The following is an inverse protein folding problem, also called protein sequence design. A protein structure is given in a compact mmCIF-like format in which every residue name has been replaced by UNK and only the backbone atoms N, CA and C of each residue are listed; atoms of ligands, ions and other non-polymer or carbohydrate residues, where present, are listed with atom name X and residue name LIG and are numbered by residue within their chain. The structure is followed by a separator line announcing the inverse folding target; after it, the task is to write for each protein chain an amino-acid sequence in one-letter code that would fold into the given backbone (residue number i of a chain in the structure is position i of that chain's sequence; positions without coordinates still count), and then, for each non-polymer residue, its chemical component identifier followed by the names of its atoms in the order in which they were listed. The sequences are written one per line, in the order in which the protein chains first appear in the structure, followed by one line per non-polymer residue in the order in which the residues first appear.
data_IF_599773126634
#
_entry.id   IF_599773126634
#
_cell.length_a   1.000
_cell.length_b   1.000
_cell.length_c   1.000
_cell.angle_alpha   90.00
_cell.angle_beta   90.00
_cell.angle_gamma   90.00
#
_symmetry.space_group_name_H-M   'P 1'
#
loop_
_entity.id
_entity.type
_entity.pdbx_description
1 polymer ?
#
# COMPACT_ATOMS: atom_id res chain seq x y z
N UNK A 1 6.23 -4.03 -20.37
CA UNK A 1 5.30 -3.37 -20.84
C UNK A 1 4.95 -2.49 -19.83
N UNK A 2 5.41 -1.23 -19.66
CA UNK A 2 5.06 0.13 -18.96
C UNK A 2 4.35 0.58 -18.90
N UNK A 3 2.73 0.50 -18.42
CA UNK A 3 1.68 0.93 -18.14
C UNK A 3 1.17 1.89 -17.28
N UNK A 4 0.86 3.43 -17.62
CA UNK A 4 1.13 4.70 -16.95
C UNK A 4 -0.06 5.25 -17.17
N UNK A 5 -1.31 4.65 -15.20
CA UNK A 5 -2.23 5.86 -16.06
C UNK A 5 -1.65 7.36 -15.86
N UNK A 6 -2.08 8.38 -16.90
CA UNK A 6 -1.81 9.96 -16.76
C UNK A 6 -3.42 10.46 -16.33
N UNK A 7 -3.48 10.86 -15.34
CA UNK A 7 -5.23 12.01 -14.70
C UNK A 7 -4.78 13.22 -14.66
N UNK A 8 -5.69 13.68 -14.51
CA UNK A 8 -5.41 15.22 -14.08
C UNK A 8 -4.70 15.84 -12.99
N UNK A 9 -3.91 16.95 -12.65
CA UNK A 9 -2.92 16.93 -11.47
C UNK A 9 -3.81 16.97 -10.03
N UNK A 10 -5.09 17.27 -10.09
CA UNK A 10 -5.94 16.89 -9.50
C UNK A 10 -6.45 16.23 -8.40
N UNK A 11 -6.56 14.73 -9.17
CA UNK A 11 -6.67 13.55 -9.24
C UNK A 11 -6.16 13.11 -7.68
N UNK A 12 -6.18 12.67 -6.78
CA UNK A 12 -6.23 12.22 -6.03
C UNK A 12 -5.44 10.57 -5.95
N UNK A 13 -3.65 10.30 -5.69
CA UNK A 13 -2.82 9.79 -6.20
C UNK A 13 -3.22 7.79 -5.51
N UNK A 14 -3.84 7.77 -4.56
CA UNK A 14 -4.24 6.69 -4.06
C UNK A 14 -5.61 5.84 -4.93
N UNK A 15 -6.30 6.68 -5.29
CA UNK A 15 -7.74 6.32 -6.33
C UNK A 15 -6.80 5.16 -7.32
N UNK A 16 -5.99 5.79 -8.36
CA UNK A 16 -5.76 5.82 -9.02
C UNK A 16 -4.11 4.38 -9.05
N UNK A 17 -3.75 4.83 -8.07
CA UNK A 17 -3.18 3.25 -7.66
C UNK A 17 -3.82 1.85 -7.43
N UNK A 18 -5.34 2.36 -6.64
CA UNK A 18 -5.89 1.33 -6.34
C UNK A 18 -6.08 0.15 -8.00
N UNK A 19 -6.46 1.90 -9.16
CA UNK A 19 -7.20 1.67 -10.40
C UNK A 19 -6.33 0.72 -10.86
N UNK A 20 -4.51 0.73 -10.79
CA UNK A 20 -3.91 0.32 -11.32
C UNK A 20 -3.23 -1.22 -10.93
N UNK A 21 -3.57 -1.56 -9.67
CA UNK A 21 -3.47 -2.93 -9.01
C UNK A 21 -4.52 -3.55 -9.57
N UNK A 22 -5.89 -3.17 -9.94
CA UNK A 22 -6.80 -3.72 -10.35
C UNK A 22 -6.67 -4.08 -12.30
N UNK A 23 -6.12 -3.31 -12.84
CA UNK A 23 -6.00 -3.52 -14.16
C UNK A 23 -4.79 -4.59 -14.15
N UNK A 24 -3.47 -4.25 -13.37
CA UNK A 24 -2.54 -5.37 -13.61
C UNK A 24 -3.35 -6.87 -13.50
N UNK A 25 -4.49 -7.12 -12.14
CA UNK A 25 -4.79 -8.01 -12.31
C UNK A 25 -5.69 -8.42 -13.16
N UNK A 26 -6.37 -7.69 -14.12
CA UNK A 26 -7.18 -8.27 -15.38
C UNK A 26 -6.15 -8.60 -16.42
N UNK A 27 -4.84 -8.09 -16.25
CA UNK A 27 -3.78 -8.32 -17.43
C UNK A 27 -3.05 -9.60 -17.32
N UNK A 28 -2.44 -9.73 -15.95
CA UNK A 28 -2.03 -10.77 -15.88
C UNK A 28 -2.67 -12.51 -14.95
N UNK A 29 -3.90 -12.28 -14.63
CA UNK A 29 -4.41 -13.14 -13.49
C UNK A 29 -4.19 -12.92 -12.54
N UNK A 30 -4.87 -13.71 -11.44
CA UNK A 30 -5.35 -13.66 -10.13
C UNK A 30 -4.31 -14.74 -9.61
N UNK A 31 -3.44 -15.45 -10.44
CA UNK A 31 -2.78 -16.95 -10.30
C UNK A 31 -1.32 -16.72 -10.39
N UNK A 32 -0.60 -15.14 -9.96
CA UNK A 32 0.79 -14.64 -10.15
C UNK A 32 1.31 -14.43 -8.92
N UNK A 33 2.35 -14.46 -8.70
CA UNK A 33 2.56 -13.73 -7.04
C UNK A 33 3.15 -12.45 -7.40
N UNK A 34 2.38 -11.23 -6.85
CA UNK A 34 2.57 -10.38 -7.04
C UNK A 34 3.29 -9.49 -5.69
N UNK A 35 4.08 -8.39 -6.39
CA UNK A 35 4.84 -7.59 -5.41
C UNK A 35 4.09 -5.98 -5.53
N UNK A 36 3.82 -5.35 -4.79
CA UNK A 36 3.55 -3.72 -4.78
C UNK A 36 4.37 -2.85 -3.75
N UNK A 37 5.71 -2.32 -4.34
CA UNK A 37 6.01 -1.09 -3.77
C UNK A 37 5.51 0.00 -3.93
N UNK A 38 5.58 1.04 -2.75
CA UNK A 38 4.87 2.13 -2.94
C UNK A 38 6.03 2.81 -2.02
N UNK A 39 6.05 4.18 -2.75
CA UNK A 39 6.50 5.26 -2.28
C UNK A 39 5.69 5.73 -1.34
N UNK A 40 6.04 7.06 -0.39
CA UNK A 40 5.84 7.77 0.84
C UNK A 40 4.15 8.14 -0.08
N UNK A 41 3.18 8.65 0.77
CA UNK A 41 2.11 9.27 0.70
C UNK A 41 0.59 8.19 0.34
N UNK A 42 1.20 6.78 -0.11
CA UNK A 42 0.20 5.87 -0.63
C UNK A 42 -0.16 5.09 0.95
N UNK A 43 -0.02 5.05 2.03
CA UNK A 43 -0.26 4.65 2.90
C UNK A 43 -1.80 5.63 3.54
N UNK A 44 -2.66 4.24 4.08
CA UNK A 44 -4.23 4.82 4.45
C UNK A 44 -4.52 3.01 5.15
N UNK A 45 -5.38 4.02 6.17
CA UNK A 45 -6.28 2.21 6.53
C UNK A 45 -6.91 1.88 5.50
N UNK A 46 -7.63 2.92 4.45
CA UNK A 46 -8.65 2.22 3.23
C UNK A 46 -7.51 1.93 2.40
N UNK A 47 -6.31 2.26 2.16
CA UNK A 47 -5.43 1.27 1.45
C UNK A 47 -4.87 0.15 1.63
N UNK A 48 -4.61 -0.09 3.17
CA UNK A 48 -4.34 -1.23 3.42
C UNK A 48 -5.96 -2.73 3.58
N UNK A 49 -6.58 -2.08 3.82
CA UNK A 49 -7.93 -2.90 3.95
C UNK A 49 -8.18 -3.59 2.37
N UNK A 50 -7.95 -2.61 1.42
CA UNK A 50 -8.03 -3.00 0.05
C UNK A 50 -7.41 -4.05 -0.30
N UNK A 51 -5.77 -3.81 0.01
CA UNK A 51 -4.91 -4.54 -0.34
C UNK A 51 -4.74 -6.17 0.03
N UNK A 52 -5.51 -6.10 1.71
CA UNK A 52 -5.53 -7.29 2.59
C UNK A 52 -6.89 -8.09 1.50
N UNK A 53 -7.94 -7.64 1.02
CA UNK A 53 -8.59 -8.67 0.10
C UNK A 53 -8.09 -8.70 -1.08
N UNK A 54 -6.76 -8.69 -1.78
CA UNK A 54 -6.15 -9.15 -2.56
C UNK A 54 -4.96 -9.95 -2.71
N UNK A 55 -5.14 -10.87 -3.63
CA UNK A 55 -3.97 -11.91 -3.25
C UNK A 55 -2.46 -11.56 -3.88
N UNK A 56 -2.21 -10.53 -3.26
CA UNK A 56 -0.95 -9.57 -3.33
C UNK A 56 -0.08 -9.42 -1.86
N UNK A 57 1.44 -9.55 -1.96
CA UNK A 57 2.05 -8.68 -1.20
C UNK A 57 2.41 -7.54 -1.67
N UNK A 58 3.15 -6.65 -0.18
CA UNK A 58 3.30 -5.00 -0.63
C UNK A 58 4.19 -4.89 0.59
N UNK A 59 4.87 -3.54 -0.08
CA UNK A 59 6.13 -2.86 0.80
C UNK A 59 5.21 -1.24 0.65
N UNK A 60 5.73 -0.75 2.36
CA UNK A 60 5.05 0.77 1.99
C UNK A 60 7.03 1.54 2.30
N UNK A 61 7.39 2.52 1.95
CA UNK A 61 7.98 3.15 2.72
C UNK A 61 7.11 4.03 3.32
N UNK A 62 7.39 4.41 4.58
CA UNK A 62 6.59 5.22 5.44
C UNK A 62 7.38 7.08 5.60
N UNK A 63 6.73 7.24 5.40
CA UNK A 63 6.94 9.21 6.17
C UNK A 63 7.24 8.85 7.29
N UNK A 64 8.18 9.75 7.36
CA UNK A 64 8.76 9.99 8.76
C UNK A 64 7.30 10.80 9.67
N UNK A 65 7.17 9.92 10.98
CA UNK A 65 6.13 10.46 11.72
C UNK A 65 4.98 9.83 11.59
N UNK A 66 5.06 8.53 10.94
CA UNK A 66 3.84 7.48 10.67
C UNK A 66 4.11 6.53 11.50
N UNK A 67 3.47 5.94 12.44
CA UNK A 67 3.47 4.87 12.88
C UNK A 67 4.52 5.14 14.01
N UNK A 68 4.91 6.29 14.56
CA UNK A 68 5.97 6.62 15.23
C UNK A 68 5.82 5.87 16.99
N UNK A 69 4.06 5.63 17.43
CA UNK A 69 4.27 5.09 18.22
C UNK A 69 4.56 2.99 18.30
N UNK A 70 4.02 2.79 17.71
CA UNK A 70 4.46 1.04 16.94
C UNK A 70 6.05 1.31 17.08
N UNK A 71 6.59 2.51 16.22
CA UNK A 71 8.31 2.20 16.05
C UNK A 71 8.44 2.46 17.00
N UNK A 72 8.28 3.43 18.42
CA UNK A 72 9.18 3.46 19.55
C UNK A 72 8.89 2.27 21.03
N UNK A 73 7.71 1.33 20.53
CA UNK A 73 7.86 0.25 20.96
C UNK A 73 8.68 -0.86 20.57
N UNK A 74 8.91 -0.86 19.25
CA UNK A 74 10.02 -1.67 18.57
C UNK A 74 11.20 -1.75 19.61
N UNK A 75 12.20 -3.13 19.79
CA UNK A 75 13.53 -3.35 20.76
C UNK A 75 14.56 -3.45 19.25
N UNK A 76 14.19 -3.84 18.34
CA UNK A 76 15.03 -3.82 17.36
C UNK A 76 14.64 -3.02 15.86
N UNK A 77 15.74 -2.98 15.02
CA UNK A 77 15.36 -2.45 13.53
C UNK A 77 14.50 -3.00 12.91
N UNK A 78 14.79 -4.50 12.56
CA UNK A 78 13.44 -5.54 12.16
C UNK A 78 12.71 -6.37 12.92
N UNK A 79 11.81 -5.94 12.91
CA UNK A 79 10.83 -6.63 13.89
C UNK A 79 9.20 -6.99 13.29
N UNK A 80 8.45 -7.99 13.74
CA UNK A 80 7.65 -7.81 13.27
C UNK A 80 6.26 -7.10 14.47
N UNK A 81 5.96 -5.88 14.14
CA UNK A 81 4.38 -5.13 14.77
C UNK A 81 3.36 -5.38 14.97
N UNK A 82 2.98 -5.34 15.85
CA UNK A 82 1.26 -5.38 15.67
C UNK A 82 0.12 -3.49 15.83
N UNK A 83 0.10 -3.40 13.81
CA UNK A 83 -0.61 -2.41 14.06
C UNK A 83 -2.30 -2.25 14.48
N UNK A 84 -2.70 -1.81 15.63
CA UNK A 84 -4.18 -1.89 15.61
C UNK A 84 -4.93 -0.61 15.38
N UNK A 85 -6.02 -1.09 14.45
CA UNK A 85 -7.16 -0.60 13.62
C UNK A 85 -7.99 0.54 14.81
N UNK A 86 -7.62 1.48 15.40
CA UNK A 86 -8.25 2.48 16.49
C UNK A 86 -9.59 3.29 15.88
N UNK A 87 -10.65 2.93 15.65
CA UNK A 87 -11.44 3.87 15.90
C UNK A 87 -11.08 5.03 16.20
N UNK A 88 -10.54 6.62 15.26
CA UNK A 88 -10.54 7.61 15.64
C UNK A 88 -12.32 8.19 15.90
#
# INVERSE_FOLDING_TARGET
MIDSVIDKYTTPERPLAKKNIETLFKLIGDNKKVIVIFDRGYISIEMLIFLMELPIFYIFRLQSGTYEDEKNLMNNDDEIVNIEINKS
#
